data_IF_724301600923
#
_entry.id   IF_724301600923
#
_cell.length_a   1.000
_cell.length_b   1.000
_cell.length_c   1.000
_cell.angle_alpha   90.00
_cell.angle_beta   90.00
_cell.angle_gamma   90.00
#
_symmetry.space_group_name_H-M   'P 1'
#
loop_
_entity.id
_entity.type
_entity.pdbx_description
1 polymer ?
#
# COMPACT_ATOMS: atom_id res chain seq x y z
N UNK A 1 -8.78 -23.49 1.15
CA UNK A 1 -10.29 -22.42 1.59
C UNK A 1 -10.86 -22.82 2.50
N UNK A 2 -10.61 -21.89 3.63
CA UNK A 2 -11.17 -22.25 4.74
C UNK A 2 -12.85 -22.35 4.39
N UNK A 3 -13.84 -22.97 5.67
CA UNK A 3 -15.30 -22.82 5.38
C UNK A 3 -15.65 -21.42 5.53
N UNK A 4 -16.79 -20.71 5.01
CA UNK A 4 -16.54 -19.57 5.25
C UNK A 4 -17.45 -19.36 7.22
N UNK A 5 -17.57 -18.18 7.79
CA UNK A 5 -18.00 -18.27 9.32
C UNK A 5 -19.37 -17.98 9.16
N UNK A 6 -20.27 -19.00 9.40
CA UNK A 6 -21.88 -18.43 9.29
C UNK A 6 -22.21 -17.44 10.14
N UNK A 7 -23.47 -17.08 10.35
CA UNK A 7 -24.06 -15.71 11.14
C UNK A 7 -23.62 -15.88 12.50
N UNK A 8 -23.83 -16.59 12.95
CA UNK A 8 -23.91 -17.29 14.54
C UNK A 8 -22.35 -17.26 14.75
N UNK A 9 -21.96 -18.02 14.08
CA UNK A 9 -20.12 -17.40 14.27
C UNK A 9 -19.45 -16.16 13.87
N UNK A 10 -20.08 -15.00 13.11
CA UNK A 10 -19.44 -13.53 12.91
C UNK A 10 -20.00 -13.15 14.04
N UNK A 11 -21.31 -13.57 14.47
CA UNK A 11 -21.56 -12.70 16.03
C UNK A 11 -21.04 -13.30 17.11
N UNK A 12 -20.57 -14.49 17.12
CA UNK A 12 -19.91 -14.86 18.36
C UNK A 12 -18.48 -13.96 18.19
N UNK A 13 -17.76 -13.72 17.16
CA UNK A 13 -16.67 -13.29 16.76
C UNK A 13 -16.52 -11.47 17.21
N UNK A 14 -18.05 -11.26 17.50
CA UNK A 14 -17.75 -9.96 17.58
C UNK A 14 -17.95 -8.98 16.59
N UNK A 15 -18.13 -9.70 15.79
CA UNK A 15 -18.02 -8.67 13.96
C UNK A 15 -19.46 -8.21 13.20
N UNK A 16 -20.23 -8.90 13.83
CA UNK A 16 -21.92 -9.08 13.34
C UNK A 16 -22.63 -8.98 14.27
N UNK A 17 -23.69 -7.86 14.20
CA UNK A 17 -25.03 -8.05 15.37
C UNK A 17 -26.04 -8.04 14.16
N UNK A 18 -27.25 -8.91 14.93
CA UNK A 18 -28.07 -8.94 13.83
C UNK A 18 -29.27 -8.08 14.24
N UNK A 19 -28.66 -7.47 15.60
CA UNK A 19 -30.29 -6.50 16.17
C UNK A 19 -29.69 -5.04 15.58
N UNK A 20 -28.21 -4.91 15.21
CA UNK A 20 -28.10 -3.85 14.60
C UNK A 20 -28.73 -3.07 12.99
N UNK A 21 -29.11 -1.47 13.38
CA UNK A 21 -30.25 -1.01 12.16
C UNK A 21 -29.47 -1.10 10.71
N UNK A 22 -28.55 -1.44 10.45
CA UNK A 22 -27.53 -1.69 9.55
C UNK A 22 -26.75 -3.07 9.42
N UNK A 23 -27.64 -4.07 10.03
CA UNK A 23 -26.92 -5.57 10.53
C UNK A 23 -27.08 -5.94 8.44
N UNK A 24 -28.04 -5.90 7.90
CA UNK A 24 -28.22 -6.32 6.65
C UNK A 24 -27.34 -5.79 5.47
N UNK A 25 -26.48 -4.09 5.77
CA UNK A 25 -25.60 -3.96 4.85
C UNK A 25 -23.97 -4.10 5.36
N UNK A 26 -24.16 -4.46 6.70
CA UNK A 26 -23.02 -5.60 6.66
C UNK A 26 -22.54 -7.06 6.81
N UNK A 27 -23.72 -7.71 6.90
CA UNK A 27 -23.67 -8.59 6.05
C UNK A 27 -23.08 -8.74 4.99
N UNK A 28 -23.60 -8.21 3.89
CA UNK A 28 -23.35 -7.84 2.68
C UNK A 28 -21.92 -7.96 2.71
N UNK A 29 -21.03 -6.54 3.56
CA UNK A 29 -20.16 -6.08 2.91
C UNK A 29 -19.11 -7.39 3.99
N UNK A 30 -19.42 -8.17 4.90
CA UNK A 30 -18.51 -9.48 5.66
C UNK A 30 -18.41 -9.91 4.18
N UNK A 31 -19.90 -10.98 3.81
CA UNK A 31 -19.56 -12.27 2.88
C UNK A 31 -18.79 -11.67 1.61
N UNK A 32 -18.57 -10.14 1.26
CA UNK A 32 -18.15 -9.73 0.08
C UNK A 32 -16.48 -9.96 1.09
N UNK A 33 -16.24 -9.20 1.30
CA UNK A 33 -14.65 -9.29 1.78
C UNK A 33 -13.90 -10.72 2.06
N UNK A 34 -15.11 -11.83 2.58
CA UNK A 34 -14.74 -13.28 2.28
C UNK A 34 -14.78 -13.71 0.90
N UNK A 35 -15.31 -13.08 0.01
CA UNK A 35 -15.44 -13.63 -1.26
C UNK A 35 -13.97 -13.21 -2.09
N UNK A 36 -13.48 -11.82 -1.35
CA UNK A 36 -11.59 -11.38 -1.67
C UNK A 36 -11.08 -11.96 -1.32
N UNK A 37 -11.44 -13.02 -0.46
CA UNK A 37 -10.24 -14.10 0.35
C UNK A 37 -9.70 -13.22 1.70
N UNK A 38 -10.20 -13.10 2.40
CA UNK A 38 -10.41 -11.64 3.53
C UNK A 38 -10.18 -13.60 4.92
N UNK A 39 -9.09 -13.80 5.35
CA UNK A 39 -9.02 -14.09 6.59
C UNK A 39 -9.90 -13.68 8.38
N UNK A 40 -10.62 -14.68 8.83
CA UNK A 40 -11.01 -13.90 10.28
C UNK A 40 -10.63 -13.10 10.60
N UNK A 41 -9.21 -13.40 10.94
CA UNK A 41 -8.46 -12.24 11.76
C UNK A 41 -8.12 -10.83 11.00
N UNK A 42 -8.40 -10.51 9.38
CA UNK A 42 -8.52 -10.03 9.14
C UNK A 42 -9.65 -8.98 9.62
N UNK A 43 -10.87 -9.65 9.32
CA UNK A 43 -12.75 -9.08 9.54
C UNK A 43 -12.19 -8.38 11.15
N UNK A 44 -11.93 -10.06 11.79
CA UNK A 44 -11.91 -8.81 13.07
C UNK A 44 -11.47 -7.43 13.52
N UNK A 45 -9.52 -7.55 13.04
CA UNK A 45 -9.32 -6.22 12.85
C UNK A 45 -9.77 -5.65 11.99
N UNK A 46 -10.37 -5.24 11.43
CA UNK A 46 -10.52 -4.56 10.56
C UNK A 46 -12.16 -3.58 10.89
N UNK A 47 -13.09 -4.65 11.02
CA UNK A 47 -14.61 -4.26 12.08
C UNK A 47 -13.86 -2.88 13.51
N UNK A 48 -12.84 -3.06 13.80
CA UNK A 48 -12.29 -2.62 14.98
C UNK A 48 -11.53 -1.60 14.75
N UNK A 49 -10.83 -1.30 14.07
CA UNK A 49 -9.94 -0.43 13.51
C UNK A 49 -10.28 0.53 11.90
N UNK A 50 -10.52 -0.15 10.89
CA UNK A 50 -10.50 1.18 9.83
C UNK A 50 -11.93 0.72 9.34
N UNK A 51 -12.40 -0.44 9.64
CA UNK A 51 -13.61 -0.61 8.74
C UNK A 51 -14.28 -2.06 7.70
N UNK A 52 -14.88 -2.67 7.18
CA UNK A 52 -14.47 -3.13 5.97
C UNK A 52 -14.58 -2.53 4.57
N UNK A 53 -14.95 -1.36 4.95
CA UNK A 53 -14.31 -0.93 3.38
C UNK A 53 -12.98 -0.81 3.06
N UNK A 54 -12.19 -0.04 4.09
CA UNK A 54 -10.86 -0.67 3.70
C UNK A 54 -9.71 -1.74 3.81
N UNK A 55 -10.39 -2.72 4.36
CA UNK A 55 -10.41 -3.81 4.08
C UNK A 55 -10.24 -4.68 2.36
N UNK A 56 -11.49 -4.81 2.16
CA UNK A 56 -11.71 -4.82 0.81
C UNK A 56 -10.78 -4.28 0.08
N UNK A 57 -10.82 -2.91 0.10
CA UNK A 57 -9.71 -2.18 -0.98
C UNK A 57 -8.35 -2.97 -0.80
N UNK A 58 -7.83 -2.71 0.03
CA UNK A 58 -6.93 -3.38 0.32
C UNK A 58 -6.61 -5.14 -0.49
N UNK A 59 -7.32 -5.89 0.13
CA UNK A 59 -7.82 -7.36 -0.71
C UNK A 59 -7.69 -7.24 -2.31
N UNK A 60 -8.22 -6.32 -2.82
CA UNK A 60 -8.25 -6.10 -4.35
C UNK A 60 -7.37 -5.37 -5.20
N UNK A 61 -6.34 -4.69 -3.99
CA UNK A 61 -4.90 -4.51 -4.34
C UNK A 61 -3.66 -5.83 -4.29
N UNK A 62 -3.92 -6.69 -3.38
CA UNK A 62 -3.00 -7.25 -3.34
C UNK A 62 -2.95 -8.25 -4.58
N UNK A 63 -1.81 -8.50 -4.83
CA UNK A 63 -1.54 -9.43 -6.27
C UNK A 63 -1.82 -10.71 -5.42
N UNK A 64 -2.14 -11.89 -6.54
CA UNK A 64 -1.93 -13.19 -6.29
C UNK A 64 -1.18 -13.91 -5.78
N UNK A 65 -1.42 -14.56 -4.25
CA UNK A 65 -0.40 -15.19 -3.55
C UNK A 65 -0.78 -14.92 -2.22
N UNK A 66 -0.23 -15.75 -1.40
CA UNK A 66 -0.04 -15.85 0.35
C UNK A 66 0.81 -14.55 0.63
N UNK A 67 -0.28 -14.00 1.72
CA UNK A 67 0.40 -12.32 2.40
C UNK A 67 1.22 -13.24 3.65
N UNK A 68 2.05 -12.81 4.10
CA UNK A 68 2.85 -13.15 5.55
C UNK A 68 3.35 -11.57 6.69
N UNK A 69 3.41 -11.96 8.05
CA UNK A 69 3.45 -11.01 8.77
C UNK A 69 4.93 -10.37 8.44
N UNK A 70 5.47 -9.09 8.31
CA UNK A 70 6.75 -8.61 8.52
C UNK A 70 7.71 -9.40 9.68
N UNK A 71 7.58 -9.86 10.43
CA UNK A 71 7.86 -10.75 11.14
C UNK A 71 8.39 -12.05 10.54
N UNK A 72 7.31 -12.52 10.25
CA UNK A 72 7.52 -14.27 9.72
C UNK A 72 8.24 -14.14 8.39
N UNK A 73 7.96 -13.00 7.42
CA UNK A 73 8.66 -12.79 6.17
C UNK A 73 10.39 -12.84 6.60
N UNK A 74 10.57 -11.71 7.58
CA UNK A 74 12.05 -11.67 8.16
C UNK A 74 12.55 -12.61 8.55
N UNK A 75 12.43 -13.77 9.48
CA UNK A 75 12.59 -15.02 9.80
C UNK A 75 12.85 -15.52 8.85
N UNK A 76 11.80 -16.01 7.44
CA UNK A 76 11.45 -17.30 6.57
C UNK A 76 12.54 -16.09 5.20
N UNK A 77 12.70 -14.64 5.32
CA UNK A 77 13.23 -14.45 4.08
C UNK A 77 14.87 -15.18 3.44
N UNK A 78 15.83 -15.69 4.50
CA UNK A 78 16.69 -15.79 4.49
C UNK A 78 17.98 -14.19 4.89
N UNK A 79 17.17 -12.99 5.00
CA UNK A 79 17.82 -11.78 5.23
C UNK A 79 18.21 -11.73 6.31
N UNK A 80 18.80 -10.82 6.84
CA UNK A 80 19.31 -10.11 8.10
C UNK A 80 18.09 -9.39 8.77
N UNK A 81 17.25 -9.76 9.59
CA UNK A 81 16.14 -9.53 10.06
C UNK A 81 16.16 -8.10 10.63
N UNK A 82 16.61 -7.50 11.02
CA UNK A 82 17.15 -5.98 11.24
C UNK A 82 17.16 -5.21 10.54
N UNK A 83 17.65 -5.63 9.41
CA UNK A 83 17.81 -4.91 8.18
C UNK A 83 16.63 -5.11 6.89
N UNK A 84 15.36 -5.94 6.99
CA UNK A 84 14.20 -6.11 6.71
C UNK A 84 13.57 -5.05 7.58
N UNK A 85 13.23 -4.78 8.77
CA UNK A 85 12.28 -4.35 9.63
C UNK A 85 12.88 -2.86 9.01
N UNK A 86 14.31 -2.21 9.08
CA UNK A 86 15.04 -0.89 9.07
C UNK A 86 14.40 -0.47 7.28
N UNK A 87 14.29 -1.97 6.39
CA UNK A 87 14.03 -1.42 4.94
C UNK A 87 12.28 -0.59 5.09
N UNK A 88 11.77 -1.65 5.39
CA UNK A 88 10.51 -1.64 5.58
C UNK A 88 9.82 0.16 6.26
N UNK A 89 10.32 0.43 7.09
CA UNK A 89 10.57 1.72 7.60
C UNK A 89 10.54 2.39 7.20
N UNK A 90 12.21 2.21 6.21
CA UNK A 90 12.61 3.83 5.66
C UNK A 90 11.84 3.94 4.38
N UNK A 91 11.15 2.41 4.02
CA UNK A 91 9.78 2.73 2.55
C UNK A 91 8.44 3.21 3.16
N UNK A 92 8.19 4.15 4.38
CA UNK A 92 7.30 4.76 5.25
C UNK A 92 5.83 3.69 5.76
N UNK A 93 6.57 1.96 5.06
CA UNK A 93 5.54 1.12 5.92
C UNK A 93 5.23 1.18 7.03
N UNK A 94 3.87 0.88 7.84
CA UNK A 94 3.96 1.20 8.93
C UNK A 94 4.41 -0.30 9.68
N UNK A 95 4.69 -0.29 10.88
CA UNK A 95 4.57 -1.79 11.80
C UNK A 95 4.33 -1.52 13.34
N UNK A 96 3.06 -1.39 13.00
CA UNK A 96 1.94 -1.11 14.15
C UNK A 96 1.18 -2.31 13.74
N UNK A 97 0.85 -3.00 14.81
CA UNK A 97 0.02 -3.95 15.45
C UNK A 97 -1.41 -3.26 14.97
N UNK A 98 -1.59 -2.20 15.21
CA UNK A 98 -3.00 -1.29 14.60
C UNK A 98 -3.38 -1.29 13.24
N UNK A 99 -2.40 -1.57 12.24
CA UNK A 99 -2.52 -1.16 11.32
C UNK A 99 -1.25 -1.95 10.49
N UNK A 100 -1.40 -3.52 10.60
CA UNK A 100 -0.18 -3.98 9.89
C UNK A 100 -0.91 -4.62 8.82
N UNK A 101 0.14 -3.47 7.75
CA UNK A 101 0.49 -3.84 6.18
C UNK A 101 0.88 -5.27 5.92
N UNK A 102 0.17 -6.14 5.37
CA UNK A 102 0.78 -7.58 5.47
C UNK A 102 2.09 -7.38 4.33
N UNK A 103 3.11 -8.30 4.11
CA UNK A 103 4.27 -8.44 3.17
C UNK A 103 2.97 -9.26 2.19
N UNK A 104 3.14 -8.65 1.36
CA UNK A 104 2.75 -9.31 -0.33
C UNK A 104 3.85 -9.62 -0.74
N UNK A 105 3.58 -10.89 -1.68
CA UNK A 105 4.58 -11.52 -2.63
C UNK A 105 5.03 -10.21 -3.38
N UNK A 106 4.90 -9.29 -4.19
CA UNK A 106 5.39 -8.25 -4.99
C UNK A 106 5.84 -7.55 -3.62
N UNK A 107 5.61 -6.89 -2.36
CA UNK A 107 6.43 -6.94 -1.50
C UNK A 107 7.52 -7.01 -1.11
N UNK A 108 7.69 -8.76 -0.87
CA UNK A 108 8.85 -9.33 -0.53
C UNK A 108 9.84 -9.27 -1.75
N UNK A 109 9.54 -9.61 -2.76
CA UNK A 109 10.73 -9.48 -3.85
C UNK A 109 10.83 -8.50 -4.04
N UNK A 110 10.34 -6.87 -3.84
CA UNK A 110 10.77 -5.74 -3.97
C UNK A 110 11.99 -5.56 -2.35
N UNK A 111 11.71 -6.15 -1.33
CA UNK A 111 12.19 -5.74 -0.44
C UNK A 111 13.59 -6.54 -0.60
N UNK A 112 13.71 -8.38 -0.99
CA UNK A 112 14.98 -8.94 -1.48
C UNK A 112 16.03 -7.93 -2.49
N UNK A 113 14.94 -7.16 -3.30
CA UNK A 113 15.84 -6.86 -4.40
C UNK A 113 16.66 -5.68 -3.81
N UNK A 114 16.10 -4.61 -2.77
CA UNK A 114 16.43 -3.62 -2.24
C UNK A 114 17.33 -4.10 -1.40
N UNK A 115 17.57 -4.95 -0.41
CA UNK A 115 18.11 -5.98 0.22
C UNK A 115 19.81 -6.32 0.10
N UNK A 116 19.83 -6.34 -1.28
CA UNK A 116 20.70 -7.60 -2.09
C UNK A 116 21.47 -6.10 -2.77
N UNK A 117 21.20 -4.75 -3.03
CA UNK A 117 21.58 -3.67 -3.49
C UNK A 117 22.65 -3.08 -2.31
N UNK A 118 22.77 -3.56 -0.90
CA UNK A 118 22.89 -3.14 0.14
C UNK A 118 24.74 -3.43 0.08
N UNK A 119 24.72 -4.75 -0.50
CA UNK A 119 26.27 -5.53 -0.90
C UNK A 119 26.77 -4.37 -1.92
N UNK A 120 26.02 -4.18 -3.60
CA UNK A 120 27.05 -2.89 -4.43
C UNK A 120 27.09 -1.44 -3.71
N UNK A 121 26.02 -1.07 -2.96
CA UNK A 121 25.78 0.60 -3.01
C UNK A 121 26.46 0.78 -1.33
N UNK A 122 26.40 -0.30 -0.91
CA UNK A 122 26.49 0.49 0.95
C UNK A 122 25.12 0.26 1.59
N UNK A 123 24.80 -0.20 2.79
CA UNK A 123 23.71 -0.19 3.46
C UNK A 123 22.91 1.30 3.61
N UNK A 124 23.66 1.77 4.15
CA UNK A 124 23.44 3.59 4.56
C UNK A 124 22.54 3.92 3.41
N UNK A 125 23.20 3.87 2.09
CA UNK A 125 23.13 4.93 1.06
C UNK A 125 21.61 4.07 0.29
N UNK A 126 21.62 2.72 0.54
CA UNK A 126 20.28 2.11 0.27
C UNK A 126 19.39 2.58 1.07
N UNK A 127 19.30 2.65 2.34
CA UNK A 127 18.57 2.98 3.46
C UNK A 127 17.85 4.78 3.30
N UNK A 128 18.55 5.51 2.76
CA UNK A 128 18.51 6.88 2.31
C UNK A 128 17.81 6.79 1.39
N UNK A 129 18.02 6.20 0.42
CA UNK A 129 17.25 5.71 -1.13
C UNK A 129 15.73 5.11 -0.60
N UNK A 130 15.69 4.52 -0.09
CA UNK A 130 14.58 3.55 0.78
C UNK A 130 13.95 4.83 1.16
N UNK A 131 13.94 5.67 1.93
CA UNK A 131 13.50 6.81 2.41
C UNK A 131 12.82 8.06 1.91
N UNK A 132 13.82 8.21 0.28
CA UNK A 132 13.47 8.57 -0.71
C UNK A 132 12.25 8.32 -1.71
N UNK A 133 12.65 6.90 -1.67
CA UNK A 133 11.37 6.81 -2.53
C UNK A 133 10.22 6.47 -1.85
N UNK A 134 10.61 5.89 -0.46
CA UNK A 134 8.95 5.71 0.44
C UNK A 134 8.47 7.23 0.59
N UNK A 135 9.04 8.21 1.20
CA UNK A 135 8.51 9.35 0.96
C UNK A 135 7.59 10.34 -0.23
N UNK A 136 8.19 9.95 -1.54
CA UNK A 136 7.72 10.39 -2.75
C UNK A 136 6.99 9.58 -2.85
N UNK A 137 6.35 8.56 -2.56
CA UNK A 137 5.51 7.18 -2.84
C UNK A 137 4.20 7.81 -2.38
N UNK A 138 4.61 8.00 -0.79
CA UNK A 138 3.70 8.21 0.32
C UNK A 138 2.91 9.26 -0.10
N UNK A 139 3.67 10.74 -0.58
CA UNK A 139 3.04 11.97 -1.20
C UNK A 139 2.28 11.47 -2.52
N UNK A 140 2.24 10.81 -2.85
CA UNK A 140 1.74 10.44 -4.25
C UNK A 140 0.44 9.91 -3.72
N UNK A 141 0.38 9.24 -3.64
CA UNK A 141 -0.61 7.86 -2.51
C UNK A 141 -1.56 9.15 -1.99
N UNK A 142 -0.83 10.03 -0.99
CA UNK A 142 -1.67 11.14 -0.04
C UNK A 142 -2.41 11.88 -1.24
N UNK A 143 -2.10 12.08 -2.57
CA UNK A 143 -2.75 13.05 -3.59
C UNK A 143 -3.70 12.27 -4.31
N UNK A 144 -3.49 11.22 -4.96
CA UNK A 144 -4.52 10.62 -5.32
C UNK A 144 -5.52 9.70 -4.70
N UNK A 145 -5.48 10.06 -3.38
CA UNK A 145 -6.44 9.16 -1.93
C UNK A 145 -7.36 10.37 -1.96
N UNK A 146 -6.77 11.83 -1.66
CA UNK A 146 -7.47 13.10 -1.59
C UNK A 146 -8.29 13.02 -3.19
N UNK A 147 -7.51 13.06 -4.21
CA UNK A 147 -8.49 13.41 -5.35
C UNK A 147 -9.33 12.28 -5.47
N UNK A 148 -9.60 11.32 -5.43
CA UNK A 148 -10.61 9.98 -5.29
C UNK A 148 -11.43 10.03 -4.18
N UNK A 149 -11.29 10.69 -2.96
CA UNK A 149 -12.23 11.09 -2.06
C UNK A 149 -13.26 12.01 -2.47
N UNK A 150 -12.69 13.05 -3.40
CA UNK A 150 -13.28 14.23 -3.59
C UNK A 150 -14.31 13.91 -5.08
N UNK A 151 -13.71 12.95 -5.99
CA UNK A 151 -13.72 12.60 -7.23
C UNK A 151 -15.28 11.47 -7.15
N UNK A 152 -14.68 10.34 -6.36
CA UNK A 152 -15.62 9.47 -6.02
C UNK A 152 -16.68 8.94 -4.98
N UNK A 153 -16.02 9.21 -3.88
CA UNK A 153 -16.77 8.98 -2.49
C UNK A 153 -18.01 10.01 -1.78
N UNK A 154 -17.34 11.85 -2.02
CA UNK A 154 -18.50 12.58 -1.71
C UNK A 154 -19.21 12.42 -2.47
N UNK A 155 -19.48 11.78 -4.71
CA UNK A 155 -20.70 12.45 -5.18
C UNK A 155 -22.05 10.87 -4.56
N UNK A 156 -20.88 9.92 -4.27
CA UNK A 156 -21.76 8.84 -3.32
C UNK A 156 -22.50 8.97 -2.43
N UNK A 157 -21.84 9.74 -1.57
CA UNK A 157 -22.35 10.24 -0.28
C UNK A 157 -23.52 11.17 -0.11
N UNK A 158 -23.39 12.29 -0.90
CA UNK A 158 -24.26 12.84 -1.45
C UNK A 158 -25.76 12.43 -2.12
N UNK A 159 -25.67 11.32 -2.91
CA UNK A 159 -26.52 10.28 -3.42
C UNK A 159 -27.69 9.74 -2.52
N UNK A 160 -27.13 9.67 -1.18
CA UNK A 160 -27.36 9.03 -0.19
C UNK A 160 -27.26 7.61 -0.79
N UNK A 161 -26.31 7.27 -1.32
CA UNK A 161 -25.96 5.77 -2.46
C UNK A 161 -25.30 4.75 -1.03
N UNK A 162 -26.38 3.33 -1.04
CA UNK A 162 -26.16 2.55 0.11
C UNK A 162 -24.53 2.03 0.91
N UNK A 163 -24.36 2.04 1.85
CA UNK A 163 -22.80 2.15 1.86
C UNK A 163 -22.25 0.72 0.94
N UNK A 164 -22.28 -0.34 1.52
CA UNK A 164 -22.13 -1.60 0.46
C UNK A 164 -22.22 -1.15 -0.68
N UNK A 165 -22.63 -0.46 -1.40
CA UNK A 165 -22.63 -0.05 -2.85
C UNK A 165 -21.61 1.20 -3.04
N UNK A 166 -21.30 1.82 -2.48
CA UNK A 166 -19.85 2.44 -2.49
C UNK A 166 -18.82 1.79 -2.49
N UNK A 167 -19.18 1.11 -1.36
CA UNK A 167 -17.50 0.31 -1.70
C UNK A 167 -17.21 -0.90 -2.52
N UNK A 168 -18.49 -1.70 -2.83
CA UNK A 168 -18.46 -2.09 -4.44
C UNK A 168 -17.75 -1.34 -5.81
N UNK A 169 -18.39 -0.03 -5.73
CA UNK A 169 -18.08 0.85 -6.78
C UNK A 169 -16.92 1.03 -7.03
N UNK A 170 -16.25 1.57 -5.40
CA UNK A 170 -14.73 1.84 -5.46
C UNK A 170 -13.89 0.73 -6.28
N UNK A 171 -14.18 -0.45 -5.06
CA UNK A 171 -13.28 -1.65 -5.34
C UNK A 171 -13.22 -2.26 -6.63
N UNK A 172 -14.21 -1.70 -7.74
CA UNK A 172 -14.51 -2.52 -8.87
C UNK A 172 -13.46 -2.04 -9.72
N UNK A 173 -13.65 0.00 -9.48
CA UNK A 173 -13.07 0.94 -9.99
C UNK A 173 -11.62 0.63 -9.89
N UNK A 174 -11.27 0.57 -8.64
CA UNK A 174 -9.53 0.41 -8.72
C UNK A 174 -9.18 -1.04 -9.11
N UNK A 175 -10.22 -2.38 -9.02
CA UNK A 175 -9.69 -3.39 -9.39
C UNK A 175 -8.95 -2.97 -10.69
N UNK A 176 -9.67 -2.79 -11.85
CA UNK A 176 -9.88 -2.27 -13.15
C UNK A 176 -9.10 -1.49 -13.89
N UNK A 177 -8.90 0.06 -13.04
CA UNK A 177 -7.94 0.58 -13.22
C UNK A 177 -6.17 0.99 -12.74
N UNK A 178 -5.80 -0.42 -11.35
CA UNK A 178 -4.87 0.11 -11.13
C UNK A 178 -3.57 -0.42 -12.15
N UNK A 179 -4.11 -1.59 -12.64
CA UNK A 179 -2.90 -1.93 -13.66
C UNK A 179 -2.57 -1.10 -14.81
N UNK A 180 -3.45 -0.41 -15.10
CA UNK A 180 -3.11 0.43 -16.23
C UNK A 180 -2.44 2.07 -15.26
N UNK A 181 -2.83 2.39 -14.51
CA UNK A 181 -2.34 3.35 -13.39
C UNK A 181 -0.53 2.72 -13.09
N UNK A 182 -0.41 1.59 -12.36
CA UNK A 182 0.75 1.33 -12.14
C UNK A 182 1.67 1.24 -13.55
N UNK A 183 1.55 0.58 -14.42
CA UNK A 183 2.09 0.40 -16.01
C UNK A 183 2.28 2.20 -16.57
N UNK A 184 1.63 2.89 -16.23
CA UNK A 184 1.91 4.70 -16.29
C UNK A 184 3.21 4.85 -15.99
N UNK A 185 3.05 4.67 -14.35
CA UNK A 185 3.99 5.09 -13.31
C UNK A 185 5.34 4.08 -13.49
N UNK A 186 5.40 2.87 -14.50
CA UNK A 186 7.00 2.23 -14.33
C UNK A 186 6.82 3.10 -15.94
N UNK A 187 6.41 3.43 -17.03
CA UNK A 187 6.60 3.76 -17.78
C UNK A 187 7.35 5.07 -18.24
N UNK A 188 6.39 6.01 -16.75
CA UNK A 188 7.28 7.44 -16.59
C UNK A 188 8.52 7.52 -15.61
N UNK A 189 8.54 6.57 -15.13
CA UNK A 189 9.56 6.02 -13.67
C UNK A 189 11.06 6.06 -15.03
N UNK A 190 11.00 4.97 -15.96
CA UNK A 190 11.79 4.91 -17.03
C UNK A 190 12.71 6.05 -17.90
N UNK A 191 11.56 6.96 -18.01
CA UNK A 191 11.25 8.43 -18.69
C UNK A 191 12.10 9.19 -17.72
N UNK A 192 12.15 9.12 -16.38
CA UNK A 192 12.62 10.02 -15.32
C UNK A 192 14.21 9.75 -15.55
N UNK A 193 14.12 8.41 -15.55
CA UNK A 193 15.78 7.76 -15.10
C UNK A 193 16.87 7.72 -16.26
N UNK A 194 15.83 7.78 -17.56
CA UNK A 194 16.93 8.56 -18.83
C UNK A 194 17.35 9.70 -18.67
N UNK A 195 15.84 10.92 -18.19
CA UNK A 195 16.23 12.44 -18.53
C UNK A 195 16.93 12.82 -17.53
N UNK A 196 17.05 12.12 -16.28
CA UNK A 196 18.32 12.23 -15.09
C UNK A 196 19.66 11.64 -15.58
N UNK A 197 19.73 10.64 -16.71
CA UNK A 197 21.19 10.14 -16.96
C UNK A 197 21.46 10.98 -18.21
N UNK A 198 21.18 12.10 -18.89
CA UNK A 198 21.47 12.80 -19.81
C UNK A 198 21.93 14.36 -19.03
N UNK A 199 21.29 14.43 -18.03
CA UNK A 199 21.88 15.45 -17.12
C UNK A 199 22.91 15.11 -16.12
N UNK A 200 23.63 14.42 -16.21
CA UNK A 200 24.38 13.94 -15.56
C UNK A 200 25.95 13.92 -15.94
N UNK A 201 26.51 14.92 -16.07
CA UNK A 201 27.93 15.08 -16.54
C UNK A 201 29.17 15.13 -15.57
N UNK A 202 30.16 14.43 -15.71
CA UNK A 202 31.89 14.19 -14.53
C UNK A 202 31.25 14.04 -13.23
N UNK A 203 31.46 12.79 -13.13
CA UNK A 203 32.26 12.60 -11.48
C UNK A 203 33.42 13.62 -11.10
N UNK A 204 33.36 14.70 -10.18
CA UNK A 204 34.24 15.41 -9.71
C UNK A 204 35.91 14.83 -9.76
N UNK A 205 36.89 15.52 -9.83
CA UNK A 205 38.46 14.47 -9.80
C UNK A 205 38.17 13.66 -8.52
N UNK A 206 37.52 14.38 -7.32
CA UNK A 206 37.74 13.13 -5.92
C UNK A 206 36.64 12.45 -5.86
N UNK A 207 35.42 11.83 -7.13
CA UNK A 207 34.67 11.21 -7.08
C UNK A 207 33.77 11.16 -5.99
N UNK A 208 33.53 12.18 -5.47
CA UNK A 208 32.51 12.33 -3.92
C UNK A 208 31.52 12.66 -4.15
N UNK A 209 31.14 13.43 -5.51
CA UNK A 209 29.88 13.56 -5.88
C UNK A 209 29.54 13.72 -7.47
N UNK A 210 27.99 13.35 -8.05
CA UNK A 210 27.87 14.01 -9.00
C UNK A 210 27.64 15.37 -9.11
N UNK A 211 27.83 16.32 -9.96
CA UNK A 211 27.53 17.32 -10.10
C UNK A 211 26.11 17.87 -11.61
N UNK A 212 25.25 18.62 -11.15
CA UNK A 212 24.27 18.80 -11.78
C UNK A 212 24.17 20.47 -12.57
N UNK A 213 24.58 20.57 -13.81
CA UNK A 213 24.33 22.31 -13.99
C UNK A 213 22.56 22.57 -13.84
N UNK A 214 22.33 23.21 -13.22
CA UNK A 214 20.93 23.63 -12.71
C UNK A 214 20.75 24.91 -12.01
N UNK A 215 19.68 26.06 -12.73
CA UNK A 215 19.45 27.28 -12.65
C UNK A 215 18.40 27.33 -11.40
N UNK A 216 18.64 27.31 -10.45
CA UNK A 216 17.79 27.70 -9.08
C UNK A 216 16.84 29.11 -8.74
N UNK A 217 15.88 28.81 -8.94
CA UNK A 217 14.75 30.42 -8.91
C UNK A 217 14.44 30.38 -7.76
N UNK A 218 14.16 31.27 -6.76
CA UNK A 218 13.27 31.19 -6.10
C UNK A 218 12.29 32.44 -6.13
N UNK A 219 10.88 32.09 -5.80
CA UNK A 219 9.79 32.97 -5.85
C UNK A 219 9.00 32.97 -4.71
N UNK A 220 8.56 33.74 -3.76
CA UNK A 220 8.15 33.74 -2.65
C UNK A 220 6.78 34.62 -2.62
N UNK A 221 5.75 34.11 -2.16
CA UNK A 221 4.37 34.93 -2.12
C UNK A 221 4.26 35.61 -1.16
N UNK A 222 3.81 37.06 -1.36
CA UNK A 222 4.00 38.40 -0.60
C UNK A 222 2.80 37.51 0.28
#
# INVERSE_FOLDING_TARGET
MGERPNEVELERLGVYDPGAPDAAEQLVLLTRAFELGATVDEVVRATHVFGLGPLMLDLVMRPPGETQRLAEFAEGSGLDPDLVHRLWVALGLPDSNALPVPVTPDAAEAIRLIAAMTELLGEDVVLALARTYGSSLARMTEALSGAFRVGVEVPHRVAGTPYPQVVDDYTVLVRDLLPFFLDAVNALFRRHLVAVSYQLRDTDEEHAAVTLDRTVGFADLV
#
